data_IF_242492638759
#
_entry.id   IF_242492638759
#
_cell.length_a   1.000
_cell.length_b   1.000
_cell.length_c   1.000
_cell.angle_alpha   90.00
_cell.angle_beta   90.00
_cell.angle_gamma   90.00
#
_symmetry.space_group_name_H-M   'P 1'
#
loop_
_entity.id
_entity.type
_entity.pdbx_description
1 polymer ?
#
# COMPACT_ATOMS: atom_id res chain seq x y z
N UNK A 1 -11.41 12.77 22.24
CA UNK A 1 -10.84 11.66 21.35
C UNK A 1 -10.77 10.09 21.59
N UNK A 2 -10.46 9.69 22.33
CA UNK A 2 -10.57 7.94 22.09
C UNK A 2 -11.80 7.62 21.81
N UNK A 3 -12.93 8.07 22.05
CA UNK A 3 -14.57 7.16 21.75
C UNK A 3 -14.54 7.51 20.39
N UNK A 4 -13.36 8.07 18.96
CA UNK A 4 -13.99 8.32 17.91
C UNK A 4 -13.11 7.95 17.22
N UNK A 5 -12.15 7.32 17.48
CA UNK A 5 -10.74 6.43 17.13
C UNK A 5 -11.56 5.58 16.11
N UNK A 6 -12.39 4.65 16.73
CA UNK A 6 -13.01 3.22 15.84
C UNK A 6 -13.27 3.81 14.63
N UNK A 7 -14.09 4.68 14.88
CA UNK A 7 -15.34 5.44 13.69
C UNK A 7 -14.16 5.91 12.45
N UNK A 8 -13.44 6.58 12.77
CA UNK A 8 -12.30 7.29 11.42
C UNK A 8 -11.85 6.10 10.99
N UNK A 9 -11.05 5.34 12.00
CA UNK A 9 -10.69 3.45 11.19
C UNK A 9 -11.63 3.14 10.34
N UNK A 10 -12.91 2.80 10.48
CA UNK A 10 -14.00 1.93 9.72
C UNK A 10 -13.44 3.05 8.47
N UNK A 11 -14.26 4.18 8.67
CA UNK A 11 -14.52 5.35 7.35
C UNK A 11 -13.54 5.03 6.79
N UNK A 12 -12.11 4.99 7.33
CA UNK A 12 -10.75 4.82 6.48
C UNK A 12 -10.96 4.06 5.54
N UNK A 13 -10.80 2.67 5.97
CA UNK A 13 -11.28 1.16 5.74
C UNK A 13 -12.01 0.95 4.49
N UNK A 14 -13.34 1.81 4.78
CA UNK A 14 -14.24 2.06 4.11
C UNK A 14 -13.79 2.63 2.39
N UNK A 15 -13.60 3.70 2.67
CA UNK A 15 -13.02 4.84 1.77
C UNK A 15 -11.94 3.86 0.53
N UNK A 16 -10.74 3.17 1.34
CA UNK A 16 -9.39 2.60 0.95
C UNK A 16 -10.13 1.48 0.12
N UNK A 17 -11.27 0.63 0.62
CA UNK A 17 -12.38 -0.74 -0.61
C UNK A 17 -12.78 0.13 -1.63
N UNK A 18 -13.23 1.33 -1.49
CA UNK A 18 -14.04 2.12 -2.84
C UNK A 18 -13.08 1.93 -3.68
N UNK A 19 -11.91 3.23 -3.27
CA UNK A 19 -10.84 2.89 -3.83
C UNK A 19 -10.21 2.15 -4.85
N UNK A 20 -9.95 1.50 -4.00
CA UNK A 20 -9.32 -0.08 -4.71
C UNK A 20 -10.13 -0.62 -5.58
N UNK A 21 -11.29 -1.22 -5.09
CA UNK A 21 -12.60 -1.69 -6.04
C UNK A 21 -13.35 -0.83 -7.33
N UNK A 22 -13.71 0.20 -7.12
CA UNK A 22 -13.84 1.04 -7.88
C UNK A 22 -13.59 2.53 -8.96
N UNK A 23 -12.84 3.02 -8.13
CA UNK A 23 -12.34 4.56 -8.51
C UNK A 23 -11.18 3.88 -9.27
N UNK A 24 -9.53 3.60 -9.08
CA UNK A 24 -8.59 3.17 -9.40
C UNK A 24 -9.02 2.41 -10.61
N UNK A 25 -9.23 1.18 -10.50
CA UNK A 25 -9.87 -0.06 -11.77
C UNK A 25 -10.82 1.05 -12.89
N UNK A 26 -11.38 1.83 -12.55
CA UNK A 26 -11.61 2.79 -13.52
C UNK A 26 -10.99 3.80 -14.33
N UNK A 27 -10.13 4.02 -14.23
CA UNK A 27 -8.73 4.89 -14.29
C UNK A 27 -7.97 4.17 -15.56
N UNK A 28 -8.00 2.95 -15.84
CA UNK A 28 -7.24 1.65 -16.49
C UNK A 28 -6.44 2.72 -17.58
N UNK A 29 -7.17 3.40 -18.06
CA UNK A 29 -7.21 3.95 -19.42
C UNK A 29 -6.23 5.38 -19.72
N UNK A 30 -5.76 5.86 -18.22
CA UNK A 30 -4.90 6.80 -18.22
C UNK A 30 -3.95 6.18 -17.95
N UNK A 31 -2.06 7.37 -17.94
CA UNK A 31 -0.96 6.77 -17.36
C UNK A 31 -0.82 6.60 -15.68
N UNK A 32 -0.83 5.26 -15.20
CA UNK A 32 -0.89 5.23 -13.91
C UNK A 32 0.45 6.49 -13.31
N UNK A 33 1.37 6.68 -14.05
CA UNK A 33 2.16 8.17 -13.39
C UNK A 33 1.21 9.57 -13.20
N UNK A 34 0.01 9.38 -14.16
CA UNK A 34 -0.57 10.68 -13.74
C UNK A 34 -1.53 10.31 -12.91
N UNK A 35 -1.85 9.19 -12.79
CA UNK A 35 -3.07 9.16 -11.65
C UNK A 35 -2.49 9.72 -10.45
N UNK A 36 -1.65 9.02 -9.62
CA UNK A 36 -0.05 8.64 -8.94
C UNK A 36 0.10 10.25 -8.60
N UNK A 37 0.14 11.04 -9.43
CA UNK A 37 0.37 12.70 -9.11
C UNK A 37 -0.58 13.24 -8.89
N UNK A 38 -1.20 12.93 -9.73
CA UNK A 38 -2.81 13.74 -9.70
C UNK A 38 -2.88 13.40 -8.32
N UNK A 39 -3.34 12.17 -7.44
CA UNK A 39 -3.74 12.48 -6.46
C UNK A 39 -2.95 12.72 -5.42
N UNK A 40 -1.35 12.47 -5.51
CA UNK A 40 -0.50 12.93 -4.42
C UNK A 40 -1.08 14.61 -4.30
N UNK A 41 -0.93 15.08 -5.76
CA UNK A 41 -1.42 17.03 -5.36
C UNK A 41 -2.40 16.73 -4.92
N UNK A 42 -3.90 16.51 -4.86
CA UNK A 42 -5.18 16.62 -4.45
C UNK A 42 -4.58 16.47 -3.16
N UNK A 43 -3.75 14.87 -2.46
CA UNK A 43 -3.63 14.86 -1.20
C UNK A 43 -3.01 16.39 -0.77
N UNK A 44 -1.84 16.60 -1.28
CA UNK A 44 -1.04 17.88 -0.90
C UNK A 44 -2.05 19.18 -0.66
N UNK A 45 -2.40 19.84 -1.77
CA UNK A 45 -3.01 20.51 -1.61
C UNK A 45 -4.27 20.80 -0.55
N UNK A 46 -4.98 19.76 -0.49
CA UNK A 46 -6.00 19.45 1.08
C UNK A 46 -5.42 19.32 2.60
N UNK A 47 -4.09 18.95 2.32
CA UNK A 47 -3.40 19.05 3.84
C UNK A 47 -2.96 20.10 4.05
N UNK A 48 -2.10 20.72 3.47
CA UNK A 48 -1.13 22.05 3.02
C UNK A 48 -1.89 22.78 4.11
N UNK A 49 -3.34 23.68 4.08
CA UNK A 49 -3.98 24.43 4.50
C UNK A 49 -3.98 23.57 6.91
N UNK A 50 -4.17 22.85 6.60
CA UNK A 50 -3.62 22.12 7.83
C UNK A 50 -1.72 22.24 8.47
N UNK A 51 -1.17 21.97 7.53
CA UNK A 51 -0.20 22.19 8.43
C UNK A 51 0.44 23.14 8.28
N UNK A 52 -0.27 24.88 7.67
CA UNK A 52 0.51 25.64 8.20
C UNK A 52 1.22 27.08 8.86
N UNK A 53 0.25 26.18 9.89
CA UNK A 53 0.95 26.69 11.45
C UNK A 53 2.01 25.97 11.80
N UNK A 54 2.28 25.00 11.62
CA UNK A 54 3.69 24.11 11.64
C UNK A 54 4.69 24.27 10.14
N UNK A 55 4.29 25.29 9.27
CA UNK A 55 5.69 25.24 8.56
C UNK A 55 6.53 25.98 9.45
N UNK A 56 6.65 26.80 10.48
CA UNK A 56 8.07 26.89 11.26
C UNK A 56 8.88 26.26 12.11
N UNK A 57 8.30 25.03 11.89
CA UNK A 57 9.15 23.78 12.45
C UNK A 57 9.63 22.81 11.06
N UNK A 58 8.97 22.64 9.97
CA UNK A 58 9.47 22.54 9.10
C UNK A 58 10.81 23.13 8.98
N UNK A 59 11.25 24.34 8.80
CA UNK A 59 12.05 25.01 8.72
C UNK A 59 13.53 24.95 9.83
N UNK A 60 13.21 23.58 10.99
CA UNK A 60 13.96 23.71 12.18
C UNK A 60 14.63 21.68 11.54
N UNK A 61 14.29 21.61 10.17
CA UNK A 61 14.50 19.96 9.96
C UNK A 61 15.70 19.82 9.95
N UNK A 62 16.64 19.17 10.08
CA UNK A 62 18.39 18.83 9.59
C UNK A 62 17.86 18.11 8.23
N UNK A 63 19.26 18.36 7.11
CA UNK A 63 19.06 17.40 5.77
C UNK A 63 18.84 16.00 6.14
N UNK A 64 19.17 15.46 7.55
CA UNK A 64 18.80 13.72 7.74
C UNK A 64 17.39 13.68 7.87
N UNK A 65 16.56 14.64 8.07
CA UNK A 65 15.09 14.77 8.20
C UNK A 65 14.86 14.39 6.62
N UNK A 66 15.16 15.44 6.15
CA UNK A 66 14.68 15.75 4.37
C UNK A 66 15.28 14.64 3.56
N UNK A 67 16.57 13.64 4.13
CA UNK A 67 16.40 12.63 3.22
C UNK A 67 15.28 11.33 3.40
N UNK A 68 15.13 11.68 4.95
CA UNK A 68 14.17 10.25 5.63
C UNK A 68 12.71 10.45 4.69
N UNK A 69 11.92 11.71 4.98
CA UNK A 69 11.03 12.22 4.32
C UNK A 69 11.05 11.84 2.49
N UNK A 70 12.56 12.21 1.99
CA UNK A 70 12.42 12.04 0.62
C UNK A 70 12.47 10.75 0.25
N UNK A 71 12.97 9.17 1.28
CA UNK A 71 12.79 7.70 1.47
C UNK A 71 11.71 7.24 1.19
N UNK A 72 10.84 8.47 2.07
CA UNK A 72 9.51 7.67 2.24
C UNK A 72 8.92 8.01 1.34
N UNK A 73 8.92 9.48 0.98
CA UNK A 73 7.86 10.01 -0.28
C UNK A 73 8.35 9.10 -1.44
N UNK A 74 9.53 8.91 -1.83
CA UNK A 74 9.67 8.00 -3.13
C UNK A 74 9.32 6.71 -2.63
N UNK A 75 9.76 5.85 -1.90
CA UNK A 75 10.14 4.57 -1.65
C UNK A 75 8.32 3.85 -1.80
N UNK A 76 7.76 4.44 -0.40
CA UNK A 76 6.26 4.41 -0.15
C UNK A 76 5.60 4.64 -0.90
N UNK A 77 5.45 6.22 -0.96
CA UNK A 77 4.55 7.24 -1.42
C UNK A 77 4.09 7.06 -3.07
N UNK A 78 5.44 7.48 -4.15
CA UNK A 78 5.35 7.38 -5.50
C UNK A 78 5.57 5.90 -6.10
N UNK A 79 6.62 5.30 -5.59
CA UNK A 79 6.96 3.75 -5.99
C UNK A 79 6.19 3.19 -5.80
N UNK A 80 5.33 2.61 -4.77
CA UNK A 80 4.49 1.68 -3.95
C UNK A 80 3.18 2.23 -4.05
N UNK A 81 2.61 3.14 -4.49
CA UNK A 81 1.29 3.25 -5.14
C UNK A 81 1.29 3.25 -6.67
N UNK A 82 2.55 3.84 -7.61
CA UNK A 82 2.65 3.61 -8.67
C UNK A 82 2.26 2.09 -9.07
N UNK A 83 3.19 1.13 -8.53
CA UNK A 83 3.36 -0.28 -8.20
C UNK A 83 1.89 -1.12 -8.22
N UNK A 84 0.95 -0.45 -6.89
CA UNK A 84 0.02 -1.23 -6.54
C UNK A 84 -1.31 -0.60 -7.69
N UNK A 85 -1.32 0.81 -8.48
CA UNK A 85 -2.41 1.16 -8.98
C UNK A 85 -1.99 0.54 -10.46
N UNK A 86 -0.56 -0.04 -10.93
CA UNK A 86 -0.35 -0.15 -11.87
C UNK A 86 -0.79 -2.09 -11.91
N UNK A 87 -0.88 -3.04 -11.06
CA UNK A 87 -1.50 -3.73 -10.48
C UNK A 87 -2.93 -3.70 -10.45
N UNK A 88 -3.53 -2.68 -10.25
CA UNK A 88 -5.08 -2.19 -10.08
C UNK A 88 -5.39 -2.45 -11.62
N UNK A 89 -4.43 -1.86 -12.76
CA UNK A 89 -4.83 -1.59 -14.08
C UNK A 89 -5.11 -2.77 -14.92
N UNK A 90 -4.52 -3.90 -14.47
CA UNK A 90 -4.41 -5.30 -15.14
C UNK A 90 -5.24 -5.73 -14.44
N UNK A 91 -6.35 -5.54 -13.82
CA UNK A 91 -7.74 -6.44 -13.53
C UNK A 91 -8.13 -7.46 -14.73
N UNK A 92 -8.54 -6.82 -16.03
CA UNK A 92 -8.68 -7.44 -17.43
C UNK A 92 -8.04 -8.77 -17.34
N UNK A 93 -6.29 -8.68 -17.06
CA UNK A 93 -5.94 -10.08 -16.82
C UNK A 93 -5.17 -10.94 -15.95
N UNK A 94 -5.03 -10.54 -14.67
CA UNK A 94 -5.02 -10.49 -13.23
C UNK A 94 -6.27 -10.75 -12.62
N UNK A 95 -7.15 -11.92 -11.48
CA UNK A 95 -7.98 -11.47 -11.24
C UNK A 95 -7.54 -10.15 -10.04
N UNK A 96 -8.62 -9.35 -9.12
CA UNK A 96 -8.41 -8.17 -8.44
C UNK A 96 -7.77 -8.85 -7.43
N UNK A 97 -8.54 -10.40 -6.85
CA UNK A 97 -8.31 -10.52 -5.42
C UNK A 97 -7.07 -11.09 -5.10
N UNK A 98 -6.26 -11.30 -6.43
CA UNK A 98 -4.23 -11.55 -6.18
C UNK A 98 -3.79 -10.26 -6.20
N UNK A 99 -4.25 -9.22 -6.74
CA UNK A 99 -3.82 -7.99 -6.16
C UNK A 99 -4.19 -7.58 -4.83
N UNK A 100 -5.55 -7.75 -4.64
CA UNK A 100 -5.49 -7.15 -3.15
C UNK A 100 -4.86 -8.73 -1.98
N UNK A 101 -4.92 -9.40 -2.21
CA UNK A 101 -4.44 -10.52 -1.31
C UNK A 101 -2.74 -10.18 -1.69
N UNK A 102 -1.74 -9.45 -2.35
CA UNK A 102 -0.54 -9.23 -2.40
C UNK A 102 -0.15 -8.30 -1.65
N UNK A 103 -1.50 -6.85 -1.62
CA UNK A 103 -1.41 -6.23 -0.65
C UNK A 103 -1.63 -6.59 1.23
N UNK A 104 -2.55 -7.41 1.07
CA UNK A 104 -2.65 -8.14 2.46
C UNK A 104 -1.35 -8.48 3.10
N UNK A 105 -0.50 -8.82 2.35
CA UNK A 105 0.65 -9.45 3.01
C UNK A 105 1.88 -8.29 3.10
N UNK A 106 1.61 -6.80 3.14
CA UNK A 106 2.05 -5.52 3.32
C UNK A 106 2.50 -5.95 4.98
N UNK A 107 1.74 -6.35 5.63
CA UNK A 107 2.30 -6.22 7.17
C UNK A 107 3.51 -7.07 7.42
N UNK A 108 3.39 -8.23 7.05
CA UNK A 108 4.72 -9.32 6.57
C UNK A 108 5.64 -8.84 6.06
N UNK A 109 6.03 -7.91 5.61
CA UNK A 109 6.90 -7.09 4.59
C UNK A 109 7.28 -6.24 5.40
N UNK A 110 6.74 -5.27 5.93
CA UNK A 110 6.54 -4.43 6.57
C UNK A 110 7.47 -4.59 7.98
N UNK A 111 6.86 -5.71 8.71
CA UNK A 111 7.78 -6.40 9.87
C UNK A 111 9.41 -7.04 9.55
N UNK A 112 9.12 -7.57 8.65
CA UNK A 112 10.86 -8.33 8.24
C UNK A 112 12.11 -7.19 7.77
N UNK A 113 11.08 -6.22 7.34
CA UNK A 113 12.01 -4.74 6.83
C UNK A 113 12.29 -4.40 8.67
N UNK A 114 11.25 -4.10 9.02
CA UNK A 114 11.21 -3.73 10.65
C UNK A 114 12.95 -4.06 11.66
N UNK A 115 12.23 -5.88 11.39
CA UNK A 115 13.51 -6.67 11.98
C UNK A 115 15.03 -6.18 11.04
N UNK A 116 14.88 -6.04 9.57
CA UNK A 116 16.38 -5.75 9.25
C UNK A 116 17.06 -4.68 9.48
N UNK A 117 16.00 -3.36 9.16
CA UNK A 117 16.46 -2.24 8.96
C UNK A 117 16.54 -1.34 10.43
N UNK A 118 15.70 -1.79 11.28
CA UNK A 118 15.63 -1.16 12.83
C UNK A 118 16.26 -2.15 14.14
N UNK A 119 16.71 -3.12 13.73
CA UNK A 119 17.05 -4.76 14.06
C UNK A 119 16.53 -4.77 15.62
N UNK A 120 15.02 -4.71 15.33
CA UNK A 120 13.90 -4.62 16.59
C UNK A 120 13.88 -6.93 16.48
N UNK A 121 13.86 -6.87 17.80
CA UNK A 121 14.09 -8.58 18.06
C UNK A 121 12.34 -8.96 17.98
N UNK A 122 11.99 -9.25 16.77
CA UNK A 122 10.46 -9.80 17.17
C UNK A 122 10.23 -11.13 18.11
N UNK A 123 8.97 -11.25 18.72
CA UNK A 123 8.85 -12.60 19.56
C UNK A 123 8.65 -13.72 18.92
N UNK A 124 9.39 -14.42 19.74
CA UNK A 124 8.73 -16.03 18.71
C UNK A 124 7.20 -16.34 18.27
N UNK A 125 6.41 -15.51 19.33
CA UNK A 125 4.74 -15.92 19.31
C UNK A 125 4.18 -14.95 17.95
N UNK A 126 5.76 -13.70 17.46
CA UNK A 126 5.28 -13.46 16.24
C UNK A 126 5.12 -14.30 14.66
N UNK A 127 6.09 -15.39 14.95
CA UNK A 127 6.32 -15.78 13.59
C UNK A 127 4.81 -16.96 13.50
N UNK A 128 4.68 -17.26 14.92
CA UNK A 128 3.00 -18.22 14.97
C UNK A 128 2.25 -17.24 13.93
N UNK A 129 1.98 -15.93 14.30
CA UNK A 129 1.39 -15.04 14.13
C UNK A 129 1.19 -14.89 12.37
N UNK A 130 2.45 -14.33 12.03
CA UNK A 130 2.61 -14.27 10.32
C UNK A 130 2.40 -15.60 9.76
N UNK A 131 2.57 -16.67 10.02
CA UNK A 131 2.46 -18.41 9.23
C UNK A 131 0.91 -18.26 9.11
N UNK A 132 0.23 -18.20 10.30
CA UNK A 132 -1.43 -18.16 10.11
C UNK A 132 -1.76 -16.67 9.84
N UNK A 133 -1.33 -15.29 9.37
CA UNK A 133 -1.68 -14.76 8.69
C UNK A 133 -1.86 -14.83 7.11
N UNK A 134 -0.50 -15.33 6.17
CA UNK A 134 0.02 -16.33 5.14
C UNK A 134 -1.23 -17.24 5.14
N UNK A 135 -1.18 -18.62 6.10
CA UNK A 135 -1.76 -19.86 5.32
C UNK A 135 -3.46 -18.77 5.60
N UNK A 136 -4.17 -18.28 5.92
CA UNK A 136 -5.60 -17.47 6.35
C UNK A 136 -5.75 -16.30 5.03
N UNK A 137 -4.14 -15.83 4.32
CA UNK A 137 -4.11 -14.86 3.14
C UNK A 137 -4.45 -15.74 2.00
N UNK A 138 -4.19 -17.27 1.88
CA UNK A 138 -3.96 -18.25 1.03
C UNK A 138 -5.38 -18.82 0.61
N UNK A 139 -5.68 -18.73 1.82
CA UNK A 139 -7.30 -19.41 1.81
C UNK A 139 -8.49 -18.87 1.26
N UNK A 140 -8.12 -16.96 2.00
CA UNK A 140 -8.88 -16.43 1.48
C UNK A 140 -8.96 -15.75 -0.21
N UNK A 141 -7.33 -15.90 -0.84
CA UNK A 141 -7.13 -16.52 -1.97
C UNK A 141 -7.73 -17.08 -2.57
N UNK A 142 -7.42 -18.35 -2.56
CA UNK A 142 -7.90 -19.45 -3.81
C UNK A 142 -8.84 -20.61 -2.79
N UNK A 143 -9.38 -20.28 -2.12
CA UNK A 143 -10.00 -21.26 -0.83
C UNK A 143 -8.74 -22.49 -1.01
N UNK A 144 -9.54 -24.05 -1.46
CA UNK A 144 -8.99 -25.51 -1.62
C UNK A 144 -8.30 -25.30 -2.97
N UNK A 145 -8.30 -24.52 -3.80
CA UNK A 145 -7.83 -25.31 -5.37
C UNK A 145 -6.52 -24.05 -5.53
N UNK A 146 -5.64 -24.82 -5.85
CA UNK A 146 -4.17 -24.66 -6.23
C UNK A 146 -3.97 -23.41 -7.23
N UNK A 147 -3.42 -22.34 -6.70
CA UNK A 147 -2.90 -21.67 -8.03
C UNK A 147 -2.57 -21.46 -9.45
N UNK A 148 -3.61 -21.47 -10.07
CA UNK A 148 -3.25 -22.07 -11.59
C UNK A 148 -1.47 -20.89 -12.46
N UNK A 149 -1.11 -21.55 -12.21
CA UNK A 149 0.26 -20.57 -12.92
C UNK A 149 0.50 -20.90 -14.02
N UNK A 150 -0.46 -20.95 -14.85
CA UNK A 150 -0.79 -20.75 -16.09
C UNK A 150 -0.77 -19.47 -16.54
N UNK A 151 0.86 -19.03 -16.70
CA UNK A 151 0.66 -17.60 -17.30
C UNK A 151 0.55 -17.63 -18.93
N UNK A 152 -0.76 -17.17 -18.87
CA UNK A 152 -0.82 -16.74 -20.29
C UNK A 152 0.50 -16.01 -21.59
N UNK A 153 1.10 -16.46 -21.56
CA UNK A 153 1.99 -16.30 -22.73
C UNK A 153 2.35 -14.53 -22.76
N UNK A 154 2.29 -14.24 -22.44
CA UNK A 154 3.04 -12.94 -21.90
C UNK A 154 3.93 -12.86 -20.77
N UNK A 155 4.66 -13.36 -20.38
CA UNK A 155 5.83 -13.16 -19.62
C UNK A 155 6.89 -12.94 -20.47
N UNK A 156 7.97 -11.64 -19.87
CA UNK A 156 8.39 -11.04 -20.88
C UNK A 156 9.88 -11.91 -21.65
N UNK A 157 10.09 -13.03 -21.77
CA UNK A 157 10.54 -14.08 -22.51
C UNK A 157 9.98 -14.20 -23.40
N UNK A 158 9.28 -13.47 -24.23
CA UNK A 158 8.64 -14.34 -25.43
C UNK A 158 8.49 -13.16 -27.05
#
# INVERSE_FOLDING_TARGET
>A
MKKFAPFFVILAASLWAVDGIVLRPSLYSLPVTLVVFVESTIVALLLTPFIYKYFSDIKKLEIKDWIAFGGVALLGGAIGTMAITKALFYVDYVNLSIVILIQKLQPVFAILLAGIFLKEKLPKEFFLWAVLAIIGTYFMTFGFKVPNISSGNKTYLA
#
